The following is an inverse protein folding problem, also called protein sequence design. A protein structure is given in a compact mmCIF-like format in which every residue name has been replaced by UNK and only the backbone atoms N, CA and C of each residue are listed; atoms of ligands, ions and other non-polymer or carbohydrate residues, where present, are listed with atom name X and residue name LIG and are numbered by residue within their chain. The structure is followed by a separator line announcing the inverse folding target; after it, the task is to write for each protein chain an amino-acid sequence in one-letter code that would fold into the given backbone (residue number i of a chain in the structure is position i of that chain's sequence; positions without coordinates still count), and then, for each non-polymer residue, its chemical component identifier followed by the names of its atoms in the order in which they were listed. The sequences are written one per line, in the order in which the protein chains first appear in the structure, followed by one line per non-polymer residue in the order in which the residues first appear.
data_IF_287540157718
#
_entry.id   IF_287540157718
#
_cell.length_a   1.000
_cell.length_b   1.000
_cell.length_c   1.000
_cell.angle_alpha   90.00
_cell.angle_beta   90.00
_cell.angle_gamma   90.00
#
_symmetry.space_group_name_H-M   'P 1'
#
loop_
_entity.id
_entity.type
_entity.pdbx_description
1 polymer ?
#
# COMPACT_ATOMS: atom_id res chain seq x y z
N UNK A 1 -37.25 -15.84 6.66
CA UNK A 1 -36.47 -16.98 6.18
C UNK A 1 -34.68 -16.43 6.62
N UNK A 2 -34.16 -16.15 7.70
CA UNK A 2 -32.71 -15.81 8.47
C UNK A 2 -31.93 -16.57 7.23
N UNK A 3 -31.07 -16.32 6.45
CA UNK A 3 -30.01 -17.28 5.78
C UNK A 3 -29.46 -17.20 6.32
N UNK A 4 -28.97 -18.83 6.88
CA UNK A 4 -27.36 -19.17 7.96
C UNK A 4 -26.61 -18.76 7.12
N UNK A 5 -25.42 -17.74 7.15
CA UNK A 5 -24.24 -17.72 6.90
C UNK A 5 -23.24 -19.30 7.14
N UNK A 6 -22.93 -19.92 5.88
CA UNK A 6 -22.47 -21.30 5.51
C UNK A 6 -21.00 -20.98 6.32
N UNK A 7 -20.41 -22.36 7.34
CA UNK A 7 -19.52 -21.78 8.00
C UNK A 7 -18.03 -22.14 6.85
N UNK A 8 -18.29 -21.99 5.76
CA UNK A 8 -16.90 -21.23 4.64
C UNK A 8 -16.82 -19.92 4.76
N UNK A 9 -17.54 -19.20 5.01
CA UNK A 9 -17.99 -17.95 4.89
C UNK A 9 -17.44 -16.90 5.90
N UNK A 10 -17.61 -17.69 7.66
CA UNK A 10 -16.72 -16.91 8.78
C UNK A 10 -15.61 -17.37 8.50
N UNK A 11 -15.20 -18.85 7.92
CA UNK A 11 -13.29 -19.12 8.11
C UNK A 11 -12.86 -17.93 6.78
N UNK A 12 -13.14 -17.79 5.98
CA UNK A 12 -13.00 -16.22 5.40
C UNK A 12 -12.64 -15.18 6.18
N UNK A 13 -13.74 -14.98 6.77
CA UNK A 13 -13.76 -13.73 7.18
C UNK A 13 -13.00 -13.53 8.42
N UNK A 14 -12.56 -14.57 9.27
CA UNK A 14 -11.21 -14.76 10.10
C UNK A 14 -10.02 -14.66 9.59
N UNK A 15 -10.18 -15.40 8.54
CA UNK A 15 -8.76 -15.16 7.54
C UNK A 15 -8.44 -14.02 7.29
N UNK A 16 -8.97 -13.01 7.07
CA UNK A 16 -8.82 -11.53 6.12
C UNK A 16 -8.92 -10.51 7.23
N UNK A 17 -9.44 -10.65 8.01
CA UNK A 17 -9.25 -9.90 9.73
C UNK A 17 -7.82 -10.30 9.84
N UNK A 18 -7.49 -11.51 10.26
CA UNK A 18 -6.32 -12.15 10.93
C UNK A 18 -5.43 -11.16 9.91
N UNK A 19 -5.09 -11.19 8.50
CA UNK A 19 -4.09 -10.60 7.65
C UNK A 19 -4.54 -9.71 7.41
N UNK A 20 -5.31 -8.65 7.55
CA UNK A 20 -4.86 -7.45 7.62
C UNK A 20 -4.75 -6.54 9.34
N UNK A 21 -4.73 -7.52 10.18
CA UNK A 21 -4.08 -6.83 11.40
C UNK A 21 -3.06 -7.37 11.47
N UNK A 22 -2.26 -8.25 10.78
CA UNK A 22 -1.26 -8.50 10.44
C UNK A 22 -0.28 -7.30 9.93
N UNK A 23 -0.89 -6.92 8.69
CA UNK A 23 -0.52 -5.79 7.90
C UNK A 23 -0.60 -4.51 8.72
N UNK A 24 -1.44 -3.91 9.63
CA UNK A 24 -1.47 -2.79 10.32
C UNK A 24 -0.24 -2.95 11.73
N UNK A 25 -0.25 -4.09 12.13
CA UNK A 25 0.52 -4.56 13.42
C UNK A 25 2.89 -4.26 12.59
N UNK A 26 2.51 -4.54 11.45
CA UNK A 26 4.09 -4.51 11.03
C UNK A 26 4.22 -2.97 10.24
N UNK A 27 2.89 -2.64 10.08
CA UNK A 27 3.00 -1.06 9.02
C UNK A 27 3.45 -0.50 10.36
N UNK A 28 2.97 -0.34 11.73
CA UNK A 28 3.43 0.35 13.27
C UNK A 28 4.36 0.09 13.34
N UNK A 29 4.88 -1.25 13.16
CA UNK A 29 6.58 -1.59 13.41
C UNK A 29 7.11 -0.86 12.56
N UNK A 30 7.23 -0.74 11.35
CA UNK A 30 8.03 -0.17 10.45
C UNK A 30 7.99 1.46 11.06
N UNK A 31 7.15 2.39 11.13
CA UNK A 31 6.74 3.43 11.30
C UNK A 31 7.70 3.41 12.70
N UNK A 32 7.58 3.04 13.75
CA UNK A 32 8.35 2.76 15.35
C UNK A 32 9.75 3.01 14.91
N UNK A 33 10.07 2.37 14.22
CA UNK A 33 11.61 1.68 13.92
C UNK A 33 12.29 2.91 13.32
N UNK A 34 11.42 3.76 12.16
CA UNK A 34 12.28 4.62 11.44
C UNK A 34 11.94 5.91 12.48
N UNK A 35 10.75 5.94 13.54
CA UNK A 35 10.85 6.93 14.18
C UNK A 35 11.49 7.01 15.72
N UNK A 36 12.23 5.77 15.66
CA UNK A 36 13.15 5.75 17.11
C UNK A 36 14.35 6.16 16.29
N UNK A 37 14.52 5.65 15.33
CA UNK A 37 16.50 6.02 14.53
C UNK A 37 16.09 7.54 14.41
N UNK A 38 14.72 8.33 13.89
CA UNK A 38 14.46 9.69 13.69
C UNK A 38 14.89 10.45 14.70
N UNK A 39 14.62 9.78 16.24
CA UNK A 39 14.60 10.30 18.04
C UNK A 39 16.06 10.75 17.91
N UNK A 40 16.88 9.55 17.71
CA UNK A 40 18.54 9.33 18.36
C UNK A 40 18.84 10.73 17.25
N UNK A 41 18.78 10.24 15.94
CA UNK A 41 19.72 11.57 14.69
C UNK A 41 18.99 13.25 14.99
N UNK A 42 17.48 13.45 15.20
CA UNK A 42 17.23 14.81 15.35
C UNK A 42 18.25 15.64 16.28
N UNK A 43 18.90 15.45 17.28
CA UNK A 43 19.98 16.20 18.11
C UNK A 43 21.00 16.55 17.03
N UNK A 44 21.15 15.74 15.80
CA UNK A 44 22.56 16.01 15.28
C UNK A 44 21.88 16.69 13.69
N UNK A 45 20.83 17.12 13.49
CA UNK A 45 20.41 17.64 12.42
C UNK A 45 20.83 18.83 11.79
N UNK A 46 21.53 19.56 12.66
CA UNK A 46 22.29 20.63 12.00
C UNK A 46 23.66 19.93 11.51
N UNK A 47 24.33 18.94 11.95
CA UNK A 47 25.82 18.84 11.58
C UNK A 47 25.30 17.32 10.25
N UNK A 48 24.23 16.98 10.48
CA UNK A 48 23.72 16.15 9.18
C UNK A 48 23.50 16.84 8.01
N UNK A 49 22.72 17.94 8.68
CA UNK A 49 22.50 18.92 7.29
C UNK A 49 23.91 19.73 6.81
N UNK A 50 24.72 20.17 7.61
CA UNK A 50 26.32 20.91 7.25
C UNK A 50 27.08 19.34 6.27
N UNK A 51 26.89 18.62 6.27
CA UNK A 51 27.10 17.29 5.70
C UNK A 51 27.22 16.64 4.18
N UNK A 52 25.99 16.78 4.34
CA UNK A 52 25.32 16.77 2.95
C UNK A 52 24.71 18.10 2.55
N UNK A 53 24.94 19.64 2.81
CA UNK A 53 25.14 20.60 2.02
C UNK A 53 26.00 21.01 1.53
N UNK A 54 27.80 20.22 2.16
CA UNK A 54 28.90 20.78 1.17
C UNK A 54 29.04 20.29 0.13
N UNK A 55 29.03 19.12 -0.21
CA UNK A 55 29.02 18.47 -1.87
C UNK A 55 27.98 19.11 -2.32
N UNK A 56 26.91 20.36 -2.15
CA UNK A 56 26.15 20.85 -3.24
C UNK A 56 26.49 22.15 -3.28
N UNK A 57 27.80 22.75 -2.16
CA UNK A 57 27.75 24.33 -2.38
C UNK A 57 28.91 24.24 -3.44
N UNK A 58 29.77 22.98 -3.18
CA UNK A 58 30.83 22.45 -3.94
C UNK A 58 30.48 22.37 -5.74
N UNK A 59 29.56 22.21 -6.14
CA UNK A 59 28.90 21.77 -7.08
C UNK A 59 28.12 22.66 -7.69
N UNK A 60 27.60 23.95 -7.24
CA UNK A 60 27.01 25.51 -7.09
C UNK A 60 29.04 26.45 -8.52
N UNK A 61 28.16 26.29 -9.74
CA UNK A 61 29.29 27.50 -10.20
C UNK A 61 29.55 28.75 -9.65
N UNK A 62 30.70 29.22 -9.16
CA UNK A 62 31.49 30.07 -8.96
C UNK A 62 30.73 31.12 -9.16
N UNK A 63 30.12 31.63 -7.83
CA UNK A 63 29.07 33.14 -7.49
C UNK A 63 27.84 32.82 -7.43
N UNK A 64 27.57 31.55 -7.45
CA UNK A 64 25.50 31.09 -7.36
C UNK A 64 25.91 30.81 -5.63
N UNK A 65 24.85 31.34 -5.05
CA UNK A 65 24.48 31.25 -3.16
C UNK A 65 23.20 30.29 -3.37
N UNK A 66 23.28 29.27 -2.85
CA UNK A 66 22.00 28.88 -2.65
C UNK A 66 21.23 30.06 -1.69
N UNK A 67 19.48 30.61 -1.83
CA UNK A 67 19.16 31.01 -1.48
C UNK A 67 18.10 30.14 -0.17
N UNK A 68 17.66 31.00 0.67
CA UNK A 68 16.71 30.54 1.90
C UNK A 68 15.57 31.62 1.74
N UNK A 69 14.84 31.32 1.54
CA UNK A 69 13.08 32.39 0.66
C UNK A 69 12.18 31.63 2.11
N UNK A 70 11.80 30.12 2.73
CA UNK A 70 11.31 30.18 3.64
C UNK A 70 11.43 30.51 4.90
N UNK A 71 10.71 31.47 5.54
CA UNK A 71 10.93 31.67 7.01
C UNK A 71 11.03 30.46 7.78
N UNK A 72 10.54 29.38 7.74
CA UNK A 72 10.62 28.10 8.03
C UNK A 72 11.75 26.83 7.75
N UNK A 73 12.18 27.49 6.82
CA UNK A 73 13.49 26.27 5.94
C UNK A 73 14.42 26.50 7.02
N UNK A 74 15.19 27.20 7.81
CA UNK A 74 16.19 27.22 8.81
C UNK A 74 16.09 26.09 9.73
N UNK A 75 15.18 25.89 10.42
CA UNK A 75 14.40 25.38 11.12
C UNK A 75 14.01 23.42 10.22
N UNK A 76 13.34 23.44 9.10
CA UNK A 76 11.96 22.66 8.81
C UNK A 76 13.63 21.51 8.13
N UNK A 77 14.45 22.25 7.02
CA UNK A 77 14.90 21.44 5.78
C UNK A 77 16.18 20.46 6.51
N UNK A 78 16.52 21.03 7.97
CA UNK A 78 17.61 19.82 8.19
C UNK A 78 17.01 18.75 9.27
N UNK A 79 15.48 18.97 9.54
CA UNK A 79 14.50 17.49 9.62
C UNK A 79 14.01 17.17 9.09
N UNK A 80 13.65 17.27 7.65
CA UNK A 80 13.57 16.89 6.89
C UNK A 80 14.54 15.61 6.24
N UNK A 81 15.81 16.42 6.23
CA UNK A 81 16.96 15.47 5.89
C UNK A 81 16.88 14.58 6.60
N UNK A 82 17.13 14.72 7.49
CA UNK A 82 17.14 13.65 8.74
C UNK A 82 16.35 12.70 8.97
N UNK A 83 14.87 13.04 9.14
CA UNK A 83 14.17 11.82 8.55
C UNK A 83 14.02 10.77 7.62
N UNK A 84 14.45 11.41 7.00
CA UNK A 84 14.73 11.10 5.11
C UNK A 84 16.01 9.69 5.47
N UNK A 85 17.16 10.46 6.39
CA UNK A 85 18.48 9.23 6.42
C UNK A 85 17.60 8.23 7.66
N UNK A 86 16.94 8.91 8.47
CA UNK A 86 16.52 7.91 9.24
C UNK A 86 16.16 6.68 8.50
N UNK A 87 14.74 7.10 7.55
CA UNK A 87 14.19 6.27 6.67
C UNK A 87 15.19 5.34 6.43
N UNK A 88 16.12 6.03 5.67
CA UNK A 88 17.35 4.88 4.97
C UNK A 88 18.15 4.13 5.76
N UNK A 89 18.23 4.37 6.85
CA UNK A 89 19.00 3.74 8.09
C UNK A 89 17.86 2.64 8.04
N UNK A 90 16.75 2.76 8.61
CA UNK A 90 15.74 1.96 9.17
C UNK A 90 15.20 0.56 7.67
N UNK A 91 15.69 0.78 6.62
CA UNK A 91 15.55 0.64 5.24
C UNK A 91 15.52 -1.07 5.72
N UNK A 92 16.54 -1.70 5.67
CA UNK A 92 16.40 -3.19 6.24
C UNK A 92 15.30 -3.58 7.08
N UNK A 93 15.22 -3.08 7.99
CA UNK A 93 14.11 -3.43 9.04
C UNK A 93 12.84 -3.41 8.25
N UNK A 94 12.06 -2.37 7.37
CA UNK A 94 10.91 -1.56 6.33
C UNK A 94 11.32 -3.03 5.76
N UNK A 95 12.02 -3.40 5.04
CA UNK A 95 12.12 -4.11 3.76
C UNK A 95 12.19 -5.83 4.58
N UNK A 96 12.55 -6.23 5.87
CA UNK A 96 12.12 -7.28 6.24
C UNK A 96 10.83 -7.49 6.55
N UNK A 97 9.91 -6.27 7.25
CA UNK A 97 8.70 -6.48 7.79
C UNK A 97 7.89 -6.48 6.22
N UNK A 98 8.08 -6.10 5.63
CA UNK A 98 7.37 -5.62 3.75
C UNK A 98 7.41 -7.31 3.65
N UNK A 99 8.48 -7.71 3.52
CA UNK A 99 8.96 -9.45 3.23
C UNK A 99 8.26 -10.01 3.97
N UNK A 100 7.95 -10.23 5.62
CA UNK A 100 7.28 -10.95 6.13
C UNK A 100 5.90 -11.16 5.55
N UNK A 101 4.99 -9.78 5.27
CA UNK A 101 4.13 -9.84 4.90
C UNK A 101 3.53 -10.56 3.29
N UNK A 102 4.57 -10.23 2.47
CA UNK A 102 4.52 -10.64 1.28
C UNK A 102 4.76 -12.61 1.42
N UNK A 103 5.74 -13.22 2.24
CA UNK A 103 6.20 -14.54 2.62
C UNK A 103 4.87 -15.39 2.97
N UNK A 104 4.13 -15.29 3.50
CA UNK A 104 3.34 -16.41 3.80
C UNK A 104 2.41 -17.18 2.24
N UNK A 105 2.15 -16.11 1.44
CA UNK A 105 1.71 -16.80 0.24
C UNK A 105 2.32 -17.53 -0.61
N UNK A 106 4.13 -17.03 -0.64
CA UNK A 106 4.95 -17.14 -1.60
C UNK A 106 5.30 -18.29 -1.67
N UNK A 107 6.50 -18.65 -0.73
CA UNK A 107 7.43 -19.84 -0.60
C UNK A 107 7.47 -20.55 0.50
N UNK A 108 5.92 -21.48 0.93
CA UNK A 108 5.99 -22.20 2.11
C UNK A 108 7.39 -23.67 2.32
N UNK A 109 7.62 -23.47 1.16
CA UNK A 109 8.44 -24.99 1.50
C UNK A 109 9.91 -24.57 1.00
N UNK A 110 10.70 -23.16 0.69
CA UNK A 110 12.03 -22.69 0.49
C UNK A 110 11.66 -21.82 1.03
N UNK A 111 12.09 -21.62 2.52
CA UNK A 111 12.68 -20.23 3.54
C UNK A 111 14.35 -19.81 2.95
N UNK A 112 14.74 -20.47 2.44
CA UNK A 112 16.04 -20.17 1.52
C UNK A 112 16.14 -19.01 0.64
N UNK A 113 14.72 -18.88 0.05
CA UNK A 113 14.84 -17.41 -1.43
C UNK A 113 14.64 -16.68 -0.79
N UNK A 114 13.99 -15.96 0.33
CA UNK A 114 13.16 -15.14 1.25
C UNK A 114 14.67 -14.46 1.34
N UNK A 115 15.58 -14.81 2.14
CA UNK A 115 16.79 -13.98 2.33
C UNK A 115 17.87 -13.71 1.09
N UNK A 116 17.82 -13.90 0.22
CA UNK A 116 18.60 -13.62 -0.76
C UNK A 116 17.59 -12.47 -1.76
N UNK A 117 16.11 -12.75 -2.03
CA UNK A 117 15.50 -11.46 -2.57
C UNK A 117 15.76 -10.59 -2.11
N UNK A 118 15.59 -10.77 0.05
CA UNK A 118 15.62 -9.75 0.40
C UNK A 118 16.35 -8.86 0.62
N UNK A 119 17.81 -9.54 0.57
CA UNK A 119 18.61 -8.53 0.37
C UNK A 119 19.48 -7.80 -1.00
N UNK A 120 18.93 -8.82 -1.93
CA UNK A 120 19.04 -8.18 -3.25
C UNK A 120 17.94 -6.60 -3.62
N UNK A 121 16.49 -7.12 -2.86
CA UNK A 121 15.55 -5.79 -2.70
C UNK A 121 16.14 -4.80 -1.64
N UNK A 122 16.89 -4.95 -0.51
CA UNK A 122 17.11 -3.53 0.19
C UNK A 122 18.70 -3.10 -0.64
N UNK A 123 19.83 -3.52 -1.24
CA UNK A 123 20.75 -3.20 -2.42
C UNK A 123 20.38 -3.04 -3.32
N UNK A 124 19.16 -3.29 -4.25
CA UNK A 124 18.79 -2.72 -5.43
C UNK A 124 18.19 -1.01 -5.14
N UNK A 125 17.29 -1.27 -3.33
CA UNK A 125 17.07 0.32 -3.29
C UNK A 125 18.03 1.52 -3.04
N UNK A 126 19.12 1.05 -2.52
CA UNK A 126 20.46 1.88 -1.92
C UNK A 126 21.31 2.43 -3.51
N UNK A 127 21.06 1.52 -4.24
CA UNK A 127 21.76 0.98 -5.65
C UNK A 127 20.63 2.71 -6.62
N UNK A 128 19.61 2.31 -6.33
CA UNK A 128 18.58 3.64 -6.64
C UNK A 128 18.69 5.01 -5.99
N UNK A 129 18.76 4.94 -4.61
CA UNK A 129 19.48 5.98 -4.19
C UNK A 129 20.81 6.53 -4.55
N UNK A 130 21.59 5.32 -4.90
CA UNK A 130 23.15 6.31 -5.33
C UNK A 130 22.67 6.49 -7.15
N UNK A 131 22.36 6.24 -7.46
CA UNK A 131 21.68 6.59 -9.14
C UNK A 131 21.40 7.55 -8.98
N UNK A 132 19.82 8.16 -8.10
CA UNK A 132 19.10 9.56 -7.92
C UNK A 132 20.68 10.47 -8.01
N UNK A 133 21.30 9.91 -6.61
CA UNK A 133 22.42 11.04 -6.17
C UNK A 133 23.50 11.55 -7.42
N UNK A 134 24.15 10.03 -8.00
CA UNK A 134 25.30 10.19 -8.64
C UNK A 134 25.19 10.82 -10.39
N UNK A 135 23.85 10.30 -10.74
CA UNK A 135 23.73 9.85 -11.81
C UNK A 135 22.31 11.28 -12.26
N UNK A 136 21.26 11.46 -11.97
CA UNK A 136 20.40 12.53 -12.23
C UNK A 136 20.52 13.51 -11.53
N UNK A 137 21.13 13.62 -10.46
CA UNK A 137 21.17 15.32 -9.70
C UNK A 137 22.05 16.08 -10.30
N UNK A 138 23.09 15.49 -10.74
CA UNK A 138 24.19 16.40 -11.90
C UNK A 138 23.58 16.70 -13.08
N UNK A 139 22.90 15.61 -13.45
CA UNK A 139 22.13 15.83 -15.25
C UNK A 139 21.55 16.52 -15.03
N UNK A 140 20.65 16.90 -13.85
CA UNK A 140 19.44 18.97 -13.66
C UNK A 140 20.24 19.46 -13.70
N UNK A 141 21.27 19.39 -12.49
CA UNK A 141 22.28 21.03 -12.75
C UNK A 141 22.59 21.28 -14.27
N UNK A 142 22.97 20.15 -15.12
CA UNK A 142 23.34 20.86 -16.59
C UNK A 142 22.10 21.37 -17.27
N UNK A 143 20.86 20.55 -17.31
CA UNK A 143 20.25 20.77 -18.20
C UNK A 143 18.91 22.30 -17.77
N UNK A 144 18.81 22.02 -16.34
CA UNK A 144 18.21 23.13 -15.52
C UNK A 144 18.55 24.53 -16.24
N UNK A 145 19.81 24.86 -16.02
CA UNK A 145 20.01 26.34 -16.56
C UNK A 145 20.11 26.41 -17.69
N UNK A 146 20.19 25.75 -19.11
CA UNK A 146 19.72 25.76 -20.41
C UNK A 146 18.61 26.56 -20.38
N UNK A 147 17.19 26.32 -19.93
CA UNK A 147 16.12 26.83 -19.71
C UNK A 147 16.10 28.04 -19.25
N UNK A 148 17.19 28.94 -18.78
CA UNK A 148 17.28 30.24 -17.82
C UNK A 148 17.42 31.13 -18.81
N UNK A 149 16.51 32.18 -18.88
CA UNK A 149 16.41 33.65 -19.74
C UNK A 149 17.85 33.92 -19.47
N UNK A 150 18.53 34.44 -20.85
CA UNK A 150 19.81 35.42 -20.39
C UNK A 150 19.85 36.75 -19.71
N UNK A 151 18.81 37.08 -19.39
CA UNK A 151 18.28 38.48 -18.24
C UNK A 151 18.45 38.26 -17.22
N UNK A 152 18.20 36.74 -16.44
CA UNK A 152 17.95 36.42 -15.44
C UNK A 152 19.24 35.25 -14.69
N UNK A 153 19.11 35.81 -13.13
CA UNK A 153 20.20 35.21 -12.74
C UNK A 153 19.80 33.48 -12.12
N UNK A 154 20.06 32.65 -12.44
CA UNK A 154 19.86 31.26 -11.85
C UNK A 154 20.43 31.30 -10.29
N UNK A 155 19.57 31.03 -9.03
CA UNK A 155 19.82 30.81 -7.63
C UNK A 155 18.43 29.53 -7.57
N UNK A 156 19.27 28.60 -6.62
CA UNK A 156 18.40 27.43 -6.51
C UNK A 156 17.95 27.94 -4.90
N UNK A 157 16.60 27.76 -4.68
CA UNK A 157 16.27 27.68 -3.50
C UNK A 157 16.50 26.60 -2.50
N UNK A 158 17.35 26.46 -1.50
CA UNK A 158 17.28 24.97 -0.79
C UNK A 158 16.52 24.03 -0.87
N UNK A 159 15.24 24.60 0.40
CA UNK A 159 14.33 24.39 0.73
C UNK A 159 13.76 23.51 -0.23
N UNK A 160 13.24 24.03 -1.79
CA UNK A 160 13.05 23.29 -2.82
C UNK A 160 13.62 22.27 -3.43
N UNK A 161 14.96 22.61 -3.45
CA UNK A 161 16.00 21.60 -3.79
C UNK A 161 16.16 20.36 -2.72
N UNK A 162 15.90 20.69 -1.56
CA UNK A 162 16.16 19.29 -0.85
C UNK A 162 14.90 18.80 -0.93
N UNK A 163 13.63 18.96 -1.11
CA UNK A 163 12.48 18.45 -0.94
C UNK A 163 12.61 17.78 -2.41
N UNK A 164 13.11 18.67 -3.55
CA UNK A 164 13.26 17.86 -4.72
C UNK A 164 13.98 15.96 -4.59
N UNK A 165 15.67 16.18 -3.82
CA UNK A 165 16.39 15.58 -3.64
C UNK A 165 15.99 14.27 -3.03
N UNK A 166 14.78 15.00 -1.91
CA UNK A 166 14.18 13.53 -1.03
C UNK A 166 13.20 12.86 -1.72
N UNK A 167 12.07 13.49 -2.63
CA UNK A 167 11.28 12.84 -3.47
C UNK A 167 12.04 12.13 -4.63
N UNK A 168 13.04 12.38 -5.27
CA UNK A 168 13.66 12.24 -6.12
C UNK A 168 14.17 10.73 -5.45
N UNK A 169 14.89 10.53 -4.31
CA UNK A 169 15.40 9.09 -3.78
C UNK A 169 14.09 8.61 -3.09
N UNK A 170 13.12 8.85 -3.09
CA UNK A 170 12.15 7.82 -2.39
C UNK A 170 11.73 7.06 -4.11
N UNK A 171 11.21 8.01 -4.88
CA UNK A 171 10.78 7.73 -6.19
C UNK A 171 11.84 6.96 -7.07
N UNK A 172 12.66 6.92 -7.20
CA UNK A 172 13.81 6.28 -7.37
C UNK A 172 14.47 4.84 -6.50
N UNK A 173 14.76 5.15 -5.39
CA UNK A 173 14.38 4.02 -4.71
C UNK A 173 13.53 2.78 -4.72
N UNK A 174 12.10 3.19 -4.82
CA UNK A 174 11.03 2.52 -5.17
C UNK A 174 10.82 1.69 -6.61
N UNK A 175 11.52 2.73 -7.65
CA UNK A 175 11.53 2.50 -9.25
C UNK A 175 12.36 1.24 -9.05
N UNK A 176 13.91 1.12 -8.59
CA UNK A 176 14.69 -0.13 -8.88
C UNK A 176 14.31 -1.31 -7.80
N UNK A 177 12.80 -1.44 -7.31
CA UNK A 177 12.12 -2.06 -7.09
C UNK A 177 11.15 -3.15 -7.52
N UNK A 178 11.11 -2.51 -8.81
CA UNK A 178 10.48 -2.92 -9.70
C UNK A 178 11.13 -3.83 -10.83
N UNK A 179 12.24 -4.02 -10.79
CA UNK A 179 12.98 -5.37 -11.58
C UNK A 179 11.92 -6.65 -10.58
N UNK A 180 12.55 -6.73 -9.34
CA UNK A 180 12.01 -7.61 -8.56
C UNK A 180 10.69 -7.81 -8.17
N UNK A 181 9.30 -6.76 -7.92
CA UNK A 181 8.65 -6.74 -8.02
C UNK A 181 8.38 -7.87 -9.57
N UNK A 182 8.46 -6.93 -10.61
CA UNK A 182 8.30 -8.11 -11.84
C UNK A 182 8.42 -9.06 -11.66
N UNK A 183 9.68 -9.69 -11.45
CA UNK A 183 10.46 -11.52 -11.05
C UNK A 183 8.97 -12.05 -10.17
N UNK A 184 8.75 -11.30 -9.03
CA UNK A 184 7.93 -11.90 -7.83
C UNK A 184 6.40 -12.25 -8.78
N UNK A 185 6.05 -11.04 -9.55
CA UNK A 185 4.63 -11.23 -9.94
C UNK A 185 4.62 -12.46 -11.12
N UNK A 186 5.66 -12.51 -12.18
CA UNK A 186 5.45 -13.61 -12.73
C UNK A 186 5.96 -14.85 -12.00
N UNK A 187 7.15 -15.23 -10.65
CA UNK A 187 6.88 -15.99 -10.26
C UNK A 187 5.40 -16.52 -9.45
N UNK A 188 4.94 -16.21 -9.01
CA UNK A 188 3.69 -16.01 -8.23
C UNK A 188 2.62 -16.69 -9.04
N UNK A 189 2.46 -16.75 -10.35
CA UNK A 189 1.83 -16.90 -11.17
C UNK A 189 0.47 -15.85 -11.71
N UNK A 190 0.53 -14.67 -10.93
CA UNK A 190 -0.19 -13.88 -10.90
C UNK A 190 -0.17 -13.28 -12.41
N UNK A 191 0.47 -13.33 -13.20
CA UNK A 191 0.49 -12.48 -14.30
C UNK A 191 1.70 -13.69 -14.94
N UNK A 192 2.05 -13.43 -16.53
CA UNK A 192 2.81 -14.23 -17.65
C UNK A 192 3.69 -13.06 -18.02
N UNK A 193 4.93 -13.45 -18.55
CA UNK A 193 5.90 -12.22 -18.83
C UNK A 193 5.35 -11.86 -20.02
N UNK A 194 4.71 -12.35 -20.86
CA UNK A 194 4.13 -12.31 -22.60
C UNK A 194 2.85 -10.78 -21.88
N UNK A 195 1.88 -11.37 -21.32
CA UNK A 195 0.69 -10.23 -20.62
C UNK A 195 1.55 -9.09 -19.74
N UNK A 196 2.50 -9.16 -19.45
CA UNK A 196 2.86 -7.93 -18.79
C UNK A 196 3.86 -6.98 -19.59
N UNK A 197 4.62 -7.98 -20.77
CA UNK A 197 4.98 -7.12 -21.77
C UNK A 197 3.89 -6.47 -22.66
N UNK A 198 2.91 -6.72 -23.14
CA UNK A 198 1.86 -6.44 -23.49
C UNK A 198 1.42 -5.12 -22.43
N UNK A 199 1.83 -4.46 -21.61
CA UNK A 199 1.20 -3.46 -20.37
C UNK A 199 2.33 -2.39 -20.37
N UNK A 200 3.53 -2.77 -21.43
CA UNK A 200 4.67 -1.40 -21.61
C UNK A 200 4.09 -0.26 -21.84
N UNK A 201 3.01 -0.10 -22.33
CA UNK A 201 2.75 1.16 -22.51
C UNK A 201 1.93 2.00 -21.28
N UNK A 202 1.41 1.10 -20.50
CA UNK A 202 0.67 1.93 -18.97
C UNK A 202 2.17 1.89 -18.12
N UNK A 203 3.06 1.54 -18.29
CA UNK A 203 4.06 1.40 -17.31
C UNK A 203 4.94 2.77 -17.91
N UNK A 204 4.99 2.49 -19.16
CA UNK A 204 5.75 4.00 -19.96
C UNK A 204 5.06 5.11 -19.24
N UNK A 205 3.62 5.26 -19.88
CA UNK A 205 2.91 6.45 -18.82
C UNK A 205 3.13 6.34 -17.58
N UNK A 206 3.02 5.45 -16.67
CA UNK A 206 3.48 5.88 -15.35
C UNK A 206 4.73 6.37 -14.67
N UNK A 207 5.74 5.93 -15.17
CA UNK A 207 6.91 6.56 -15.15
C UNK A 207 7.19 8.20 -15.82
N UNK A 208 6.31 8.39 -16.93
CA UNK A 208 5.98 10.01 -16.70
C UNK A 208 5.36 10.87 -16.23
N UNK A 209 4.07 9.95 -15.28
CA UNK A 209 3.32 10.35 -14.57
C UNK A 209 4.61 10.82 -13.10
N UNK A 210 5.08 9.89 -12.99
CA UNK A 210 6.24 10.30 -11.69
C UNK A 210 6.88 11.10 -12.33
N UNK A 211 7.44 11.19 -13.29
CA UNK A 211 8.39 11.97 -13.71
C UNK A 211 7.89 13.54 -13.75
N UNK A 212 6.69 13.46 -13.61
CA UNK A 212 5.75 15.13 -13.88
C UNK A 212 6.03 15.42 -12.45
N UNK A 213 5.78 14.76 -11.65
CA UNK A 213 5.58 14.91 -9.62
C UNK A 213 6.91 15.27 -9.67
N UNK A 214 8.00 14.42 -10.42
CA UNK A 214 9.34 14.63 -9.65
C UNK A 214 10.04 15.84 -10.22
N UNK A 215 9.45 16.12 -11.30
CA UNK A 215 10.25 17.91 -12.34
C UNK A 215 8.98 18.51 -12.49
N UNK A 216 8.67 19.58 -12.06
CA UNK A 216 7.50 20.67 -12.94
C UNK A 216 7.53 20.65 -14.27
N UNK A 217 6.77 21.51 -15.00
CA UNK A 217 6.58 20.86 -16.27
C UNK A 217 8.03 21.56 -17.30
N UNK A 218 8.53 20.76 -17.25
CA UNK A 218 9.81 20.54 -17.96
C UNK A 218 10.40 19.33 -18.45
N UNK A 219 9.78 19.20 -19.84
CA UNK A 219 9.59 17.86 -20.96
C UNK A 219 11.19 17.05 -20.61
N UNK A 220 12.11 18.14 -20.91
CA UNK A 220 13.70 17.23 -20.81
C UNK A 220 13.98 16.73 -19.63
N UNK A 221 13.64 17.16 -18.78
CA UNK A 221 13.67 16.62 -17.21
C UNK A 221 12.58 15.59 -17.22
N UNK A 222 11.75 15.84 -17.53
CA UNK A 222 10.81 14.91 -17.24
C UNK A 222 10.77 13.42 -18.27
N UNK A 223 11.64 13.25 -19.11
CA UNK A 223 12.32 12.36 -19.83
C UNK A 223 13.12 11.49 -19.43
N UNK A 224 14.02 12.50 -18.75
CA UNK A 224 15.74 12.08 -18.38
C UNK A 224 14.82 11.15 -16.84
N UNK A 225 14.17 11.52 -16.49
CA UNK A 225 14.15 10.62 -15.19
C UNK A 225 12.81 9.36 -15.49
N UNK A 226 11.96 9.64 -16.19
CA UNK A 226 11.11 8.60 -16.90
C UNK A 226 12.28 7.43 -17.71
N UNK A 227 13.18 7.67 -18.58
CA UNK A 227 13.54 6.78 -19.16
C UNK A 227 14.40 5.41 -18.37
N UNK A 228 14.59 5.73 -17.34
CA UNK A 228 15.64 4.86 -16.44
C UNK A 228 14.35 3.98 -16.08
N UNK A 229 13.58 4.50 -15.42
CA UNK A 229 12.22 3.81 -14.93
C UNK A 229 11.60 2.92 -15.75
N UNK A 230 11.61 3.51 -16.85
CA UNK A 230 11.12 2.35 -18.01
C UNK A 230 12.65 1.21 -18.10
N UNK A 231 13.27 1.60 -18.38
CA UNK A 231 14.56 0.92 -18.56
C UNK A 231 14.67 -0.23 -17.28
N UNK A 232 14.18 0.00 -16.14
CA UNK A 232 14.47 -0.92 -14.70
C UNK A 232 13.01 -2.40 -14.97
N UNK A 233 11.63 -1.54 -15.59
CA UNK A 233 10.83 -2.34 -15.90
C UNK A 233 11.18 -3.12 -16.98
N UNK A 234 11.88 -2.98 -17.94
CA UNK A 234 12.78 -3.87 -19.26
C UNK A 234 13.99 -4.59 -18.21
N UNK A 235 14.14 -3.72 -17.85
CA UNK A 235 15.40 -5.13 -16.78
C UNK A 235 14.26 -6.56 -16.42
N UNK A 236 13.51 -5.87 -15.26
CA UNK A 236 12.51 -7.17 -14.55
C UNK A 236 12.35 -7.43 -15.69
N UNK A 237 11.59 -7.77 -16.91
CA UNK A 237 11.35 -8.47 -17.70
C UNK A 237 12.41 -9.03 -18.08
N UNK A 238 13.24 -8.50 -18.78
CA UNK A 238 14.79 -9.48 -18.85
C UNK A 238 14.89 -10.70 -18.40
N UNK A 239 15.08 -10.10 -16.65
CA UNK A 239 15.80 -10.97 -15.73
C UNK A 239 14.23 -12.32 -15.57
N UNK A 240 13.20 -11.95 -15.34
CA UNK A 240 12.28 -12.89 -15.57
C UNK A 240 12.32 -14.10 -16.21
N UNK A 241 13.04 -13.91 -17.41
CA UNK A 241 13.20 -14.53 -18.27
C UNK A 241 14.20 -15.83 -17.97
N UNK A 242 14.92 -15.53 -17.22
CA UNK A 242 16.02 -16.34 -16.69
C UNK A 242 15.89 -17.03 -15.56
N UNK A 243 14.89 -16.73 -15.09
CA UNK A 243 14.02 -17.23 -13.25
C UNK A 243 13.13 -17.97 -13.70
N UNK A 244 12.77 -18.15 -15.31
CA UNK A 244 11.40 -18.93 -15.55
C UNK A 244 11.30 -20.08 -15.56
N UNK A 245 12.75 -21.40 -15.51
CA UNK A 245 12.79 -22.90 -14.96
C UNK A 245 12.85 -23.05 -13.43
N UNK A 246 12.81 -21.61 -12.33
CA UNK A 246 12.59 -22.32 -11.46
C UNK A 246 11.18 -21.83 -10.79
N UNK A 247 10.79 -20.53 -11.85
CA UNK A 247 9.00 -20.58 -11.52
C UNK A 247 8.63 -21.43 -12.16
N UNK A 248 8.37 -22.11 -13.37
CA UNK A 248 7.87 -23.31 -13.53
C UNK A 248 8.02 -24.63 -12.38
N UNK A 249 9.39 -24.72 -11.62
CA UNK A 249 8.78 -25.90 -10.78
C UNK A 249 8.16 -25.48 -9.17
N UNK A 250 8.66 -24.17 -8.98
CA UNK A 250 7.88 -23.49 -7.95
C UNK A 250 6.09 -23.16 -8.17
N UNK A 251 5.56 -23.60 -9.69
CA UNK A 251 4.64 -23.59 -10.66
C UNK A 251 3.74 -25.06 -9.89
N UNK A 252 4.38 -25.84 -10.54
CA UNK A 252 4.21 -27.53 -10.83
C UNK A 252 3.85 -28.12 -9.41
N UNK A 253 5.02 -27.28 -8.13
CA UNK A 253 4.48 -27.53 -6.74
C UNK A 253 3.49 -27.02 -6.36
N UNK A 254 2.95 -25.88 -6.32
CA UNK A 254 1.76 -25.70 -6.25
C UNK A 254 0.58 -26.16 -7.26
N UNK A 255 0.47 -26.40 -7.92
CA UNK A 255 -0.29 -27.44 -8.35
C UNK A 255 0.02 -29.11 -8.23
N UNK A 256 0.66 -29.49 -8.04
CA UNK A 256 0.94 -30.84 -6.83
C UNK A 256 0.16 -30.48 -5.48
N UNK A 257 0.60 -29.70 -4.57
CA UNK A 257 -0.09 -29.18 -3.26
C UNK A 257 -1.92 -28.92 -3.42
N UNK A 258 -2.04 -28.25 -4.25
CA UNK A 258 -3.69 -28.09 -4.72
C UNK A 258 -4.63 -28.99 -4.89
N UNK A 259 -3.48 -29.96 -5.52
CA UNK A 259 -4.11 -31.01 -6.05
C UNK A 259 -4.24 -32.80 -4.76
N UNK A 260 -3.03 -32.60 -3.62
CA UNK A 260 -3.68 -32.78 -2.93
C UNK A 260 -4.16 -32.49 -1.58
N UNK A 261 -4.21 -31.24 -1.56
CA UNK A 261 -5.33 -30.88 -0.75
C UNK A 261 -6.74 -30.78 -0.72
N UNK A 262 -6.87 -31.19 -2.88
CA UNK A 262 -8.31 -31.50 -3.11
C UNK A 262 -8.47 -33.03 -2.94
N UNK A 263 -7.33 -33.69 -2.65
CA UNK A 263 -7.44 -35.27 -2.89
C UNK A 263 -7.59 -35.66 -1.45
N UNK A 264 -7.31 -34.73 -0.38
CA UNK A 264 -7.39 -35.27 1.41
C UNK A 264 -8.83 -34.24 1.54
N UNK A 265 -9.41 -33.43 1.10
CA UNK A 265 -10.73 -32.68 1.24
C UNK A 265 -11.70 -34.13 0.94
N UNK A 266 -11.01 -34.45 0.01
CA UNK A 266 -12.29 -35.53 -0.79
C UNK A 266 -12.46 -37.12 -0.05
N UNK A 267 -11.27 -37.59 0.44
CA UNK A 267 -10.58 -38.25 1.09
C UNK A 267 -11.08 -38.19 2.67
N UNK A 268 -11.80 -36.77 3.08
CA UNK A 268 -12.31 -36.57 4.48
C UNK A 268 -13.84 -36.88 4.11
N UNK A 269 -14.46 -36.41 2.87
CA UNK A 269 -15.72 -36.60 2.64
C UNK A 269 -16.03 -38.30 2.22
N UNK A 270 -15.22 -38.69 2.07
CA UNK A 270 -15.72 -40.25 1.98
C UNK A 270 -15.76 -41.00 2.86
N UNK A 271 -14.86 -40.15 3.80
CA UNK A 271 -14.19 -41.32 5.79
C UNK A 271 -15.54 -40.35 6.35
N UNK A 272 -16.16 -39.47 6.02
CA UNK A 272 -17.68 -38.70 6.50
C UNK A 272 -18.85 -39.56 6.43
N UNK A 273 -18.50 -40.03 4.96
CA UNK A 273 -19.81 -40.87 4.71
C UNK A 273 -20.21 -42.33 4.87
N UNK A 274 -18.83 -43.05 5.41
CA UNK A 274 -18.67 -44.53 5.68
C UNK A 274 -19.21 -44.72 7.22
N UNK A 275 -18.59 -43.29 7.84
CA UNK A 275 -18.97 -43.53 9.35
C UNK A 275 -20.80 -43.34 9.82
N UNK A 276 -21.70 -43.78 8.61
CA UNK A 276 -22.90 -43.30 8.52
C UNK A 276 -23.37 -44.93 8.61
N UNK A 277 -22.78 -46.06 8.49
CA UNK A 277 -23.04 -47.39 8.00
C UNK A 277 -23.29 -48.52 9.24
N UNK A 278 -22.38 -48.14 10.04
CA UNK A 278 -22.12 -48.99 11.17
C UNK A 278 -22.47 -48.54 12.72
N UNK A 279 -23.92 -49.01 13.01
CA UNK A 279 -24.34 -48.72 14.35
C UNK A 279 -25.77 -48.89 14.57
N UNK A 280 -25.87 -50.29 14.73
CA UNK A 280 -27.75 -50.54 15.62
C UNK A 280 -28.68 -50.68 15.20
N UNK A 281 -29.77 -51.91 15.04
CA UNK A 281 -30.54 -51.91 15.06
C UNK A 281 -31.19 -52.11 16.33
N UNK A 282 -32.23 -51.72 17.23
CA UNK A 282 -33.67 -52.15 17.43
C UNK A 282 -34.49 -51.41 18.05
N UNK A 283 -35.80 -51.83 17.96
CA UNK A 283 -36.64 -50.68 18.75
C UNK A 283 -37.44 -50.68 19.93
N UNK A 284 -37.40 -49.73 21.14
CA UNK A 284 -38.18 -49.89 21.89
C UNK A 284 -38.57 -48.97 22.53
N UNK A 285 -40.29 -48.04 22.05
CA UNK A 285 -41.49 -48.22 23.17
C UNK A 285 -41.30 -47.26 24.52
N UNK A 286 -42.03 -46.35 24.52
CA UNK A 286 -42.84 -45.69 25.72
C UNK A 286 -42.44 -45.17 26.51
N UNK A 287 -42.57 -43.97 26.59
CA UNK A 287 -43.58 -43.09 28.05
C UNK A 287 -43.28 -42.83 29.34
N UNK A 288 -43.63 -41.67 29.95
CA UNK A 288 -43.40 -41.29 31.13
C UNK A 288 -42.15 -40.08 31.71
N UNK A 289 -41.99 -39.15 32.23
CA UNK A 289 -42.66 -38.45 33.31
C UNK A 289 -42.88 -37.34 33.11
N UNK A 290 -43.93 -36.38 33.56
CA UNK A 290 -43.41 -34.96 33.88
C UNK A 290 -43.75 -35.08 35.37
N UNK A 291 -42.95 -33.84 36.57
CA UNK A 291 -42.94 -32.96 37.77
C UNK A 291 -41.90 -32.39 37.75
N UNK A 292 -41.51 -31.02 38.09
CA UNK A 292 -42.34 -30.21 38.15
C UNK A 292 -41.91 -28.57 38.28
N UNK A 293 -42.26 -27.56 37.97
CA UNK A 293 -42.02 -25.90 38.19
C UNK A 293 -41.22 -25.67 39.22
N UNK A 294 -40.68 -24.35 38.67
CA UNK A 294 -41.02 -23.11 39.10
C UNK A 294 -39.74 -22.14 38.45
N UNK A 295 -40.37 -21.07 38.09
CA UNK A 295 -39.83 -19.61 38.60
C UNK A 295 -38.79 -18.74 37.08
N UNK A 296 -39.88 -18.18 36.19
CA UNK A 296 -38.93 -17.55 35.15
C UNK A 296 -39.55 -16.75 34.35
N UNK A 297 -40.56 -15.62 34.38
CA UNK A 297 -41.54 -15.25 33.08
C UNK A 297 -40.41 -14.19 33.18
N UNK A 298 -39.66 -13.66 31.99
CA UNK A 298 -39.55 -12.46 31.06
C UNK A 298 -39.06 -12.09 30.35
N UNK A 299 -39.28 -11.08 29.22
CA UNK A 299 -39.07 -10.54 28.28
C UNK A 299 -39.17 -11.07 26.63
N UNK A 300 -39.61 -12.18 26.64
CA UNK A 300 -40.05 -12.76 25.31
C UNK A 300 -41.50 -12.08 24.66
N UNK A 301 -42.73 -12.30 26.05
CA UNK A 301 -43.88 -12.34 25.69
C UNK A 301 -44.25 -10.55 25.45
N UNK A 302 -43.43 -9.88 26.41
CA UNK A 302 -44.02 -7.96 26.04
C UNK A 302 -43.19 -7.27 24.87
N UNK A 303 -42.21 -7.95 23.93
CA UNK A 303 -41.96 -7.27 22.79
C UNK A 303 -42.86 -7.32 21.97
N UNK A 304 -43.90 -8.79 21.72
CA UNK A 304 -44.66 -8.79 20.36
C UNK A 304 -45.81 -7.96 20.56
N UNK A 305 -46.08 -6.85 21.76
CA UNK A 305 -47.25 -6.34 22.25
C UNK A 305 -47.36 -4.79 21.59
N UNK A 306 -46.00 -4.53 21.32
CA UNK A 306 -45.58 -3.26 21.15
C UNK A 306 -46.19 -2.49 19.68
N UNK A 307 -45.83 -3.76 18.97
CA UNK A 307 -46.08 -3.18 17.32
C UNK A 307 -46.59 -4.08 16.23
N UNK A 308 -47.99 -3.94 17.33
CA UNK A 308 -49.52 -4.73 16.45
C UNK A 308 -50.87 -3.20 16.76
N UNK A 309 -50.40 -2.14 15.76
CA UNK A 309 -51.57 -1.83 15.45
C UNK A 309 -51.75 -1.44 14.02
N UNK A 310 -52.27 -1.68 13.44
CA UNK A 310 -53.16 -1.83 12.33
C UNK A 310 -54.20 -0.55 12.81
N UNK A 311 -54.17 0.61 11.51
CA UNK A 311 -55.04 1.98 11.45
C UNK A 311 -54.85 2.47 10.69
N UNK A 312 -56.06 2.13 9.51
CA UNK A 312 -56.29 2.56 8.63
C UNK A 312 -56.47 4.16 8.41
N UNK A 313 -55.95 5.03 8.14
CA UNK A 313 -56.78 6.21 7.66
C UNK A 313 -55.34 6.85 6.42
N UNK A 314 -55.77 6.49 5.03
CA UNK A 314 -55.22 7.17 3.86
C UNK A 314 -55.56 8.47 3.89
N UNK A 315 -54.10 8.95 3.63
CA UNK A 315 -54.21 10.47 2.98
C UNK A 315 -53.33 10.83 1.95
N UNK A 316 -53.72 10.71 1.23
CA UNK A 316 -52.96 10.74 -0.50
C UNK A 316 -52.34 12.48 -0.32
N UNK A 317 -51.29 12.93 -0.10
CA UNK A 317 -50.44 13.54 -0.61
C UNK A 317 -50.33 13.92 -2.28
N UNK A 318 -50.91 15.31 -2.50
CA UNK A 318 -51.01 15.22 -4.24
C UNK A 318 -49.76 16.57 -4.15
N UNK A 319 -48.99 16.46 -5.30
CA UNK A 319 -47.75 16.72 -5.86
C UNK A 319 -48.01 18.23 -5.98
N UNK A 320 -49.25 18.53 -5.76
CA UNK A 320 -48.77 20.52 -5.34
C UNK A 320 -48.55 20.92 -4.15
N UNK A 321 -47.93 20.05 -2.85
CA UNK A 321 -47.38 20.65 -2.07
C UNK A 321 -45.75 20.66 -1.93
N UNK A 322 -45.21 20.21 -3.10
CA UNK A 322 -43.76 19.70 -3.03
C UNK A 322 -42.92 21.19 -3.61
N UNK A 323 -43.92 22.31 -4.53
CA UNK A 323 -43.36 23.19 -5.04
C UNK A 323 -43.65 24.23 -3.85
N UNK A 324 -43.80 24.24 -3.28
CA UNK A 324 -44.10 25.14 -2.04
C UNK A 324 -42.93 25.49 -1.20
N UNK A 325 -42.36 24.03 -0.95
CA UNK A 325 -41.39 23.49 0.15
C UNK A 325 -39.65 24.28 -0.87
N UNK A 326 -39.58 24.07 -1.85
CA UNK A 326 -38.81 24.69 -2.72
C UNK A 326 -38.64 26.25 -2.65
N UNK A 327 -39.84 27.13 -3.04
CA UNK A 327 -39.94 28.42 -3.37
C UNK A 327 -39.58 29.10 -1.64
N UNK A 328 -39.94 28.52 -0.62
CA UNK A 328 -39.54 28.73 0.69
C UNK A 328 -38.31 29.34 0.91
N UNK A 329 -37.15 28.32 0.52
CA UNK A 329 -35.49 27.83 0.28
C UNK A 329 -34.54 29.16 -0.52
N UNK A 330 -35.68 29.64 -1.67
CA UNK A 330 -34.81 30.68 -2.65
C UNK A 330 -34.66 32.24 -2.12
N UNK A 331 -35.87 32.16 -0.96
CA UNK A 331 -36.14 33.71 -0.99
C UNK A 331 -35.44 34.10 0.76
N UNK A 332 -34.13 33.20 1.14
CA UNK A 332 -33.65 33.09 2.16
C UNK A 332 -32.63 34.02 2.27
N UNK A 333 -32.29 35.63 2.07
CA UNK A 333 -31.27 36.67 2.63
C UNK A 333 -31.06 36.69 3.97
N UNK A 334 -29.51 36.24 4.25
CA UNK A 334 -29.42 36.34 5.98
C UNK A 334 -29.51 37.43 5.88
N UNK A 335 -29.67 38.08 7.23
CA UNK A 335 -29.61 39.40 7.76
C UNK A 335 -28.25 39.32 8.84
N UNK A 336 -27.62 40.51 8.13
CA UNK A 336 -25.79 41.07 8.92
C UNK A 336 -26.32 42.22 9.35
N UNK A 337 -26.30 41.74 10.67
CA UNK A 337 -26.05 42.69 11.89
C UNK A 337 -24.47 42.80 12.69
N UNK A 338 -24.72 43.64 12.23
CA UNK A 338 -23.10 44.31 12.84
C UNK A 338 -23.13 45.27 12.67
N UNK A 339 -23.30 46.03 14.04
CA UNK A 339 -23.31 47.21 14.46
C UNK A 339 -22.76 47.42 16.02
N UNK A 340 -21.68 47.08 16.71
CA UNK A 340 -21.25 48.28 17.73
C UNK A 340 -19.74 47.81 17.44
#
# INVERSE_FOLDING_TARGET
MTKATTPDEETKLGSIVSHLAELRDRMLRMVIAVGVIFLVLAPFAKDIYALFAKPLTDSLPDGVNMLIIGVAAPLLVPYKLTLMIAFLVALPYVFYQAWQFVAPGLYKHEKRLVLPLLTSSVGLFYLGVAFAYLVLLPMMFIVLPIFTPADTTYSPDISSYFDFVMMMFIAFGFSFQMPIATILLISTGFTTAEKLAGKRPYVIVGAFVIGMILTPPDVISQILLAVPMWLLFELGLFMSKFFGQRIKEAGDARDAMQKNARQDADLAVLEAGDGKAESEAEPRSAAATAAGAAAGSSIGEQANALWSDDDESGKNYTDAEEDQAYQTFEDYHPHNDNNK
#
